data_IF_123491210517
#
_entry.id   IF_123491210517
#
_cell.length_a   1.000
_cell.length_b   1.000
_cell.length_c   1.000
_cell.angle_alpha   90.00
_cell.angle_beta   90.00
_cell.angle_gamma   90.00
#
_symmetry.space_group_name_H-M   'P 1'
#
loop_
_entity.id
_entity.type
_entity.pdbx_description
1 polymer ?
#
# COMPACT_ATOMS: atom_id res chain seq x y z
N UNK A 1 -3.66 5.66 -21.24
CA UNK A 1 -3.18 5.38 -20.23
C UNK A 1 -4.23 5.42 -18.57
N UNK A 2 -4.46 4.57 -18.05
CA UNK A 2 -5.24 4.68 -17.01
C UNK A 2 -4.31 4.25 -15.79
N UNK A 3 -4.23 5.44 -15.20
CA UNK A 3 -3.44 5.23 -13.82
C UNK A 3 -4.10 5.20 -12.49
N UNK A 4 -4.35 3.96 -11.67
CA UNK A 4 -4.83 4.10 -10.70
C UNK A 4 -5.34 5.27 -9.90
N UNK A 5 -6.56 5.51 -9.64
CA UNK A 5 -7.23 6.84 -8.79
C UNK A 5 -6.61 6.59 -7.73
N UNK A 6 -6.57 7.96 -6.77
CA UNK A 6 -5.90 8.05 -5.05
C UNK A 6 -6.87 7.14 -4.27
N UNK A 7 -8.28 6.69 -5.01
CA UNK A 7 -9.29 6.67 -4.41
C UNK A 7 -8.94 4.86 -4.23
N UNK A 8 -8.90 4.19 -5.50
CA UNK A 8 -8.34 2.70 -5.55
C UNK A 8 -7.10 2.55 -4.56
N UNK A 9 -5.69 3.55 -4.40
CA UNK A 9 -4.75 3.22 -3.68
C UNK A 9 -4.56 3.25 -2.50
N UNK A 10 -6.34 3.90 -1.84
CA UNK A 10 -6.31 4.28 -0.55
C UNK A 10 -7.13 2.65 -0.20
N UNK A 11 -7.69 2.07 -1.04
CA UNK A 11 -8.69 1.28 -1.00
C UNK A 11 -7.77 -0.16 -1.09
N UNK A 12 -6.85 0.12 -1.65
CA UNK A 12 -6.06 -1.43 -1.98
C UNK A 12 -5.14 -1.74 -0.81
N UNK A 13 -4.53 0.21 -0.24
CA UNK A 13 -3.55 0.05 1.17
C UNK A 13 -4.48 -0.33 2.67
N UNK A 14 -5.67 0.28 2.32
CA UNK A 14 -6.69 -0.19 3.78
C UNK A 14 -7.40 -1.62 3.67
N UNK A 15 -7.57 -2.20 2.55
CA UNK A 15 -7.58 -3.74 2.69
C UNK A 15 -6.65 -4.33 2.43
N UNK A 16 -5.21 -4.22 2.89
CA UNK A 16 -4.25 -5.37 2.34
C UNK A 16 -3.95 -5.62 3.99
N UNK A 17 -3.44 -6.97 3.77
CA UNK A 17 -3.09 -6.77 5.56
C UNK A 17 -1.71 -7.06 5.42
N UNK A 18 -1.03 -7.53 4.53
CA UNK A 18 0.92 -7.22 4.44
C UNK A 18 1.26 -6.57 3.11
N UNK A 19 2.45 -6.17 2.69
CA UNK A 19 3.03 -5.47 1.13
C UNK A 19 2.54 -6.84 0.81
N UNK A 20 3.39 -8.01 1.06
CA UNK A 20 3.00 -9.40 -0.17
C UNK A 20 1.13 -9.32 -0.90
N UNK A 21 0.32 -9.10 -0.01
CA UNK A 21 -0.92 -8.84 -0.06
C UNK A 21 -1.43 -7.42 -0.91
N UNK A 22 -0.66 -7.11 -0.52
CA UNK A 22 -1.36 -5.44 -1.59
C UNK A 22 -0.61 -5.35 -3.15
N UNK A 23 0.78 -6.18 -2.83
CA UNK A 23 1.38 -6.62 -4.39
C UNK A 23 0.53 -7.38 -5.11
N UNK A 24 -0.16 -8.30 -4.41
CA UNK A 24 -0.97 -9.01 -5.14
C UNK A 24 -2.45 -8.61 -5.98
N UNK A 25 -3.04 -7.78 -4.93
CA UNK A 25 -4.08 -6.90 -5.52
C UNK A 25 -3.73 -5.70 -6.50
N UNK A 26 -2.78 -5.10 -6.51
CA UNK A 26 -2.19 -4.06 -7.52
C UNK A 26 -1.60 -5.05 -8.70
N UNK A 27 -1.38 -6.63 -8.79
CA UNK A 27 -1.27 -7.46 -9.99
C UNK A 27 -2.26 -7.65 -10.37
N UNK A 28 -3.10 -7.84 -9.64
CA UNK A 28 -4.83 -8.02 -9.96
C UNK A 28 -4.97 -7.18 -11.09
N UNK A 29 -5.24 -5.88 -10.80
CA UNK A 29 -5.32 -4.79 -11.23
C UNK A 29 -4.93 -4.22 -12.54
N UNK A 30 -3.25 -4.79 -12.76
CA UNK A 30 -2.71 -4.40 -13.50
C UNK A 30 -2.19 -6.00 -14.45
N UNK A 31 -3.74 -6.30 -14.96
CA UNK A 31 -3.42 -7.34 -16.07
C UNK A 31 -3.07 -7.46 -17.46
N UNK A 32 -2.41 -5.88 -17.78
CA UNK A 32 -2.03 -5.53 -19.09
C UNK A 32 -0.69 -4.36 -18.91
N UNK A 33 -0.19 -3.86 -17.58
CA UNK A 33 0.63 -2.45 -17.34
C UNK A 33 2.08 -2.93 -17.49
N UNK A 34 1.89 -2.09 -18.07
CA UNK A 34 4.10 -2.16 -18.34
C UNK A 34 4.52 -2.40 -16.57
N UNK A 35 5.75 -2.76 -16.73
CA UNK A 35 6.50 -3.10 -15.36
C UNK A 35 6.62 -1.52 -14.77
N UNK A 36 6.72 -0.42 -15.07
CA UNK A 36 7.28 0.93 -14.54
C UNK A 36 5.78 1.25 -13.64
N UNK A 37 4.53 1.15 -14.47
CA UNK A 37 3.45 1.58 -13.78
C UNK A 37 3.10 0.60 -12.89
N UNK A 38 2.92 -0.38 -12.60
CA UNK A 38 2.99 -1.71 -11.76
C UNK A 38 3.44 -1.02 -10.16
N UNK A 39 4.91 -0.62 -10.48
CA UNK A 39 6.07 -0.07 -9.55
C UNK A 39 5.81 1.45 -8.84
N UNK A 40 4.89 2.15 -10.27
CA UNK A 40 3.99 3.56 -9.60
C UNK A 40 3.47 3.60 -8.71
N UNK A 41 2.41 2.13 -8.95
CA UNK A 41 1.18 2.23 -8.04
C UNK A 41 1.31 1.46 -7.01
N UNK A 42 2.64 1.23 -6.57
CA UNK A 42 3.01 0.19 -5.73
C UNK A 42 3.39 0.86 -4.71
N UNK A 43 4.21 1.60 -4.92
CA UNK A 43 5.02 2.98 -4.28
C UNK A 43 4.18 3.77 -3.72
N UNK A 44 2.91 4.22 -4.77
CA UNK A 44 1.81 5.27 -4.15
C UNK A 44 0.93 4.30 -2.72
N UNK A 45 0.61 3.22 -3.26
CA UNK A 45 0.47 2.33 -2.28
C UNK A 45 1.06 2.18 -0.76
N UNK A 46 2.12 1.93 -1.03
CA UNK A 46 3.04 1.56 0.79
C UNK A 46 3.43 3.08 0.89
N UNK A 47 3.16 4.11 0.43
CA UNK A 47 3.51 5.39 1.05
C UNK A 47 2.00 5.77 1.64
N UNK A 48 1.23 5.40 1.30
CA UNK A 48 -0.27 5.91 1.72
C UNK A 48 -0.60 4.79 2.90
N UNK A 49 0.03 3.67 3.28
CA UNK A 49 -0.14 2.93 3.89
C UNK A 49 0.79 3.11 5.16
N UNK A 50 1.72 4.17 4.90
CA UNK A 50 2.71 4.23 6.12
C UNK A 50 2.04 6.08 6.65
N UNK A 51 1.43 6.26 5.40
CA UNK A 51 0.89 7.51 6.24
C UNK A 51 -0.44 7.59 6.73
N UNK A 52 -0.91 6.20 6.53
CA UNK A 52 -2.01 5.58 7.38
C UNK A 52 -1.90 5.10 8.51
N UNK A 53 -0.60 4.95 9.10
CA UNK A 53 0.20 4.35 10.17
C UNK A 53 -0.45 2.69 10.33
N UNK A 54 -0.40 2.28 8.57
CA UNK A 54 -0.14 0.52 8.49
C UNK A 54 0.96 0.15 8.91
N UNK A 55 2.09 1.22 9.15
CA UNK A 55 3.36 0.07 9.34
C UNK A 55 3.75 0.26 10.72
N UNK A 56 3.00 1.55 12.05
CA UNK A 56 2.99 1.39 13.13
C UNK A 56 2.17 0.26 13.61
N UNK A 57 0.50 -0.14 13.46
CA UNK A 57 -0.24 -1.14 13.88
C UNK A 57 -0.05 -2.09 14.11
N UNK A 58 1.19 -2.92 13.57
CA UNK A 58 1.63 -4.41 13.43
C UNK A 58 3.21 -4.75 12.89
N UNK A 59 4.14 -3.91 13.83
CA UNK A 59 5.30 -3.92 14.48
C UNK A 59 5.48 -3.08 15.46
N UNK A 60 4.93 -2.48 16.48
CA UNK A 60 4.82 -1.15 17.06
C UNK A 60 4.05 -1.30 18.20
N UNK A 61 4.63 -2.29 19.02
CA UNK A 61 4.62 -2.40 20.49
C UNK A 61 5.54 -2.23 21.36
N UNK A 62 5.89 -0.66 21.10
CA UNK A 62 7.88 0.21 21.97
C UNK A 62 6.89 1.59 21.84
N UNK A 63 5.69 1.93 22.51
CA UNK A 63 5.70 3.06 23.35
C UNK A 63 5.84 2.62 24.46
N UNK A 64 6.60 2.91 25.19
CA UNK A 64 7.04 3.02 26.63
C UNK A 64 7.83 4.46 26.60
N UNK A 65 7.08 5.69 26.67
CA UNK A 65 8.12 7.26 26.97
C UNK A 65 7.81 6.88 28.81
N UNK A 66 8.97 7.54 28.91
CA UNK A 66 8.72 6.92 30.42
C UNK A 66 8.56 8.83 30.84
N UNK A 67 7.16 9.06 31.49
CA UNK A 67 6.95 10.23 32.72
C UNK A 67 7.64 10.59 33.15
#
# INVERSE_FOLDING_TARGET
MQLLSDDQIVQIAASSESIEDMQNKLFSLFTNAESSQFNEALDRALFTADVMGFVDSKEGMRMVWPS
#
